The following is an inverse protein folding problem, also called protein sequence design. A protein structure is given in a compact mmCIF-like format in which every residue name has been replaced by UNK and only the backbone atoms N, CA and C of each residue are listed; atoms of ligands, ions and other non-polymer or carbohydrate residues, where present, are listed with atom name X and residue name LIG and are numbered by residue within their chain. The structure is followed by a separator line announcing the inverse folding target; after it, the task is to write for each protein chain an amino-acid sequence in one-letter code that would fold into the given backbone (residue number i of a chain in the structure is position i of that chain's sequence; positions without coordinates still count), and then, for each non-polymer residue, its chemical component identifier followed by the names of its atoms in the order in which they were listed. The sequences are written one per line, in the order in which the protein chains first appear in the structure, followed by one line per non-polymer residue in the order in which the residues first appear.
data_IF_039620113669
#
_entry.id   IF_039620113669
#
_cell.length_a   1.000
_cell.length_b   1.000
_cell.length_c   1.000
_cell.angle_alpha   90.00
_cell.angle_beta   90.00
_cell.angle_gamma   90.00
#
_symmetry.space_group_name_H-M   'P 1'
#
loop_
_entity.id
_entity.type
_entity.pdbx_description
1 polymer ?
#
# COMPACT_ATOMS: atom_id res chain seq x y z
N UNK A 1 12.40 -3.94 44.56
CA UNK A 1 11.25 -2.54 44.01
C UNK A 1 11.95 -1.74 43.14
N UNK A 2 12.40 -1.88 41.46
CA UNK A 2 13.07 -1.42 40.54
C UNK A 2 12.00 -1.40 39.81
N UNK A 3 11.23 -0.40 39.62
CA UNK A 3 10.44 0.36 38.29
C UNK A 3 10.97 0.10 37.19
N UNK A 4 10.73 -0.61 36.01
CA UNK A 4 10.99 -0.73 35.05
C UNK A 4 10.36 0.57 34.00
N UNK A 5 10.88 2.13 34.30
CA UNK A 5 10.83 2.70 33.46
C UNK A 5 10.79 2.93 31.60
N UNK A 6 9.81 2.46 31.49
CA UNK A 6 9.65 2.33 30.22
C UNK A 6 9.08 3.58 29.47
N UNK A 7 11.21 3.74 28.90
CA UNK A 7 11.10 4.69 27.79
C UNK A 7 10.41 4.51 26.99
N UNK A 8 9.37 5.33 26.81
CA UNK A 8 8.72 5.67 25.36
C UNK A 8 9.94 5.98 24.87
N UNK A 9 10.36 5.50 23.39
CA UNK A 9 11.41 6.36 22.58
C UNK A 9 10.44 7.81 22.15
N UNK A 10 11.12 9.05 22.26
CA UNK A 10 10.45 10.07 22.01
C UNK A 10 10.57 9.68 20.49
N UNK A 11 9.30 9.99 19.87
CA UNK A 11 9.42 9.92 18.09
C UNK A 11 10.18 10.94 17.65
N UNK A 12 11.22 10.43 16.73
CA UNK A 12 12.02 11.11 16.42
C UNK A 12 11.29 12.03 15.13
N UNK A 13 11.50 13.28 15.60
CA UNK A 13 11.11 14.81 14.82
C UNK A 13 11.37 14.46 13.21
N UNK A 14 12.29 13.79 12.85
CA UNK A 14 12.60 13.53 11.38
C UNK A 14 11.28 12.49 10.87
N UNK A 15 10.82 11.80 11.43
CA UNK A 15 9.03 10.52 10.52
C UNK A 15 8.76 11.67 10.91
N UNK A 16 7.59 12.43 11.36
CA UNK A 16 6.96 13.23 11.23
C UNK A 16 6.83 14.30 9.99
N UNK A 17 7.75 15.07 9.95
CA UNK A 17 8.52 15.72 8.34
C UNK A 17 8.61 14.80 7.40
N UNK A 18 8.97 13.35 7.23
CA UNK A 18 8.75 12.27 5.95
C UNK A 18 6.96 12.37 5.82
N UNK A 19 6.86 11.95 6.55
CA UNK A 19 4.88 11.99 6.45
C UNK A 19 4.22 13.03 6.15
N UNK A 20 4.52 13.90 6.69
CA UNK A 20 3.82 15.83 6.10
C UNK A 20 4.19 15.54 4.61
N UNK A 21 5.70 15.93 4.35
CA UNK A 21 6.56 15.94 2.71
C UNK A 21 5.62 14.50 2.33
N UNK A 22 5.65 13.63 2.40
CA UNK A 22 5.32 12.23 1.66
C UNK A 22 3.13 12.56 0.81
N UNK A 23 2.65 13.11 2.16
CA UNK A 23 1.12 13.79 1.96
C UNK A 23 1.28 14.71 1.00
N UNK A 24 2.24 15.87 0.99
CA UNK A 24 2.59 16.94 0.41
C UNK A 24 2.19 16.92 -1.26
N UNK A 25 3.67 15.89 -1.39
CA UNK A 25 3.30 15.07 -2.87
C UNK A 25 2.62 14.26 -3.73
N UNK A 26 1.87 13.61 -2.69
CA UNK A 26 0.38 12.87 -3.23
C UNK A 26 -0.30 13.51 -4.25
N UNK A 27 -0.64 13.03 -5.24
CA UNK A 27 -1.61 13.60 -6.53
C UNK A 27 -3.22 13.62 -5.15
N UNK A 28 -3.77 14.87 -5.84
CA UNK A 28 -5.15 15.33 -5.03
C UNK A 28 -6.41 14.99 -5.97
N UNK A 29 -5.92 15.05 -7.32
CA UNK A 29 -7.04 14.62 -8.27
C UNK A 29 -6.45 13.51 -9.25
N UNK A 30 -7.74 12.61 -10.05
CA UNK A 30 -7.21 12.05 -10.53
C UNK A 30 -6.88 12.21 -11.89
N UNK A 31 -6.81 13.43 -12.62
CA UNK A 31 -5.96 13.72 -13.23
C UNK A 31 -4.52 13.91 -13.12
N UNK A 32 -3.87 14.28 -12.18
CA UNK A 32 -2.48 13.67 -11.15
C UNK A 32 -2.42 12.34 -11.33
N UNK A 33 -2.86 11.64 -11.38
CA UNK A 33 -2.83 10.36 -10.57
C UNK A 33 -1.99 9.66 -12.05
N UNK A 34 -0.97 9.11 -11.54
CA UNK A 34 -0.20 8.79 -12.95
C UNK A 34 -0.01 6.79 -12.84
N UNK A 35 0.24 6.65 -14.25
CA UNK A 35 -0.18 4.72 -14.30
C UNK A 35 -1.71 4.76 -13.98
N UNK A 36 -1.88 3.23 -13.87
CA UNK A 36 -3.47 2.40 -13.67
C UNK A 36 -3.94 2.94 -14.88
N UNK A 37 -3.98 3.62 -16.05
CA UNK A 37 -4.80 3.81 -16.92
C UNK A 37 -6.11 3.31 -17.15
N UNK A 38 -6.15 1.97 -16.71
CA UNK A 38 -7.84 1.32 -16.55
C UNK A 38 -8.42 1.62 -15.66
N UNK A 39 -7.77 1.69 -14.34
CA UNK A 39 -8.05 2.08 -12.84
C UNK A 39 -8.82 3.86 -13.17
N UNK A 40 -8.06 4.21 -13.36
CA UNK A 40 -8.30 5.87 -13.61
C UNK A 40 -9.56 5.79 -14.64
N UNK A 41 -9.78 5.28 -15.81
CA UNK A 41 -10.58 5.81 -16.82
C UNK A 41 -11.96 5.02 -16.37
N UNK A 42 -11.94 3.87 -15.48
CA UNK A 42 -13.20 3.76 -14.88
C UNK A 42 -13.69 4.45 -13.76
N UNK A 43 -12.76 4.71 -13.20
CA UNK A 43 -13.06 6.12 -11.59
C UNK A 43 -13.44 7.32 -12.51
N UNK A 44 -13.26 7.75 -13.50
CA UNK A 44 -13.48 9.23 -13.86
C UNK A 44 -14.79 8.84 -14.20
N UNK A 45 -15.54 7.74 -14.93
CA UNK A 45 -16.79 7.68 -14.78
C UNK A 45 -17.66 7.54 -14.42
N UNK A 46 -17.41 6.53 -12.95
CA UNK A 46 -17.64 6.22 -11.60
C UNK A 46 -17.69 7.57 -10.83
N UNK A 47 -17.17 8.12 -10.56
CA UNK A 47 -17.33 9.80 -9.58
C UNK A 47 -18.34 10.40 -11.01
N UNK A 48 -18.03 10.83 -11.64
CA UNK A 48 -18.59 11.44 -13.08
C UNK A 48 -20.64 11.50 -12.82
N UNK A 49 -20.73 9.86 -12.85
CA UNK A 49 -21.75 9.26 -12.87
C UNK A 49 -22.40 10.00 -11.28
N UNK A 50 -21.85 8.99 -10.05
CA UNK A 50 -22.23 9.72 -8.81
C UNK A 50 -22.29 11.12 -9.13
N UNK A 51 -21.37 12.07 -9.26
CA UNK A 51 -21.69 13.46 -9.10
C UNK A 51 -23.00 13.73 -9.85
N UNK A 52 -23.14 12.98 -11.04
CA UNK A 52 -24.09 14.36 -12.35
C UNK A 52 -25.74 13.49 -11.41
N UNK A 53 -26.02 12.19 -10.42
CA UNK A 53 -26.78 12.02 -10.11
C UNK A 53 -27.26 12.62 -8.41
N UNK A 54 -25.60 12.81 -7.72
CA UNK A 54 -25.95 13.65 -6.51
C UNK A 54 -25.83 12.51 -5.01
N UNK A 55 -25.57 11.56 -5.72
CA UNK A 55 -25.51 10.35 -5.29
C UNK A 55 -23.95 10.08 -4.31
N UNK A 56 -24.21 9.36 -3.22
CA UNK A 56 -22.63 8.37 -3.00
C UNK A 56 -22.51 8.06 -3.53
N UNK A 57 -20.70 7.34 -4.32
CA UNK A 57 -20.28 6.12 -4.86
C UNK A 57 -20.60 5.07 -4.44
N UNK A 58 -20.49 4.21 -4.72
CA UNK A 58 -21.03 2.81 -4.60
C UNK A 58 -19.84 2.34 -3.93
N UNK A 59 -19.88 1.19 -3.29
CA UNK A 59 -18.35 1.22 -2.12
C UNK A 59 -17.82 0.54 -2.74
N UNK A 60 -16.34 0.98 -3.06
CA UNK A 60 -14.99 0.46 -3.72
C UNK A 60 -14.01 -0.52 -2.87
N UNK A 61 -13.74 -1.32 -3.46
CA UNK A 61 -12.60 -2.21 -3.14
C UNK A 61 -11.51 -2.17 -3.96
N UNK A 62 -9.96 -1.84 -3.55
CA UNK A 62 -9.06 -1.62 -3.86
C UNK A 62 -8.26 -2.69 -2.92
N UNK A 63 -7.40 -3.50 -4.43
CA UNK A 63 -6.37 -4.05 -3.57
C UNK A 63 -5.20 -4.54 -4.55
N UNK A 64 -4.47 -4.85 -4.23
CA UNK A 64 -3.37 -4.82 -4.66
C UNK A 64 -1.87 -5.22 -3.77
N UNK A 65 -0.47 -4.72 -4.45
CA UNK A 65 0.62 -5.12 -3.46
C UNK A 65 0.33 -3.63 -3.05
N UNK A 66 1.61 -3.94 -1.34
CA UNK A 66 1.64 -2.65 -0.73
C UNK A 66 2.53 -1.49 -2.04
N UNK A 67 2.28 -0.11 -1.17
CA UNK A 67 3.08 0.94 -1.71
C UNK A 67 2.52 1.13 -3.28
N UNK A 68 1.33 0.68 -3.95
CA UNK A 68 0.80 0.98 -5.15
C UNK A 68 0.00 2.50 -5.21
N UNK A 69 -0.57 2.70 -3.88
CA UNK A 69 -1.28 3.57 -4.02
C UNK A 69 -3.06 4.04 -3.82
N UNK A 70 -3.00 2.76 -3.10
CA UNK A 70 -4.53 2.26 -2.30
C UNK A 70 -5.19 3.51 -1.97
N UNK A 71 -4.65 4.14 -0.98
CA UNK A 71 -4.68 4.99 0.44
C UNK A 71 -5.07 6.42 -0.46
N UNK A 72 -4.07 6.64 -1.63
CA UNK A 72 -3.86 7.52 -2.82
C UNK A 72 -5.38 7.56 -3.42
N UNK A 73 -5.59 6.98 -3.86
CA UNK A 73 -6.88 6.79 -4.48
C UNK A 73 -8.26 6.99 -4.24
N UNK A 74 -7.85 6.21 -2.52
CA UNK A 74 -9.52 6.76 -1.12
C UNK A 74 -9.19 8.39 -1.09
N UNK A 75 -8.73 9.03 -1.51
CA UNK A 75 -8.06 10.31 -0.82
C UNK A 75 -8.23 11.36 -2.02
N UNK A 76 -8.31 10.60 -3.32
CA UNK A 76 -8.29 10.93 -4.80
C UNK A 76 -10.10 11.06 -4.70
N UNK A 77 -10.94 9.88 -4.70
CA UNK A 77 -11.86 9.47 -4.62
C UNK A 77 -12.68 10.61 -4.13
N UNK A 78 -12.48 10.86 -2.20
CA UNK A 78 -13.18 11.80 -2.05
C UNK A 78 -12.94 13.43 -1.96
N UNK A 79 -11.47 14.01 -2.61
CA UNK A 79 -11.29 14.72 -3.01
C UNK A 79 -12.25 15.29 -4.49
N UNK A 80 -12.39 14.26 -5.42
CA UNK A 80 -13.42 14.36 -6.83
C UNK A 80 -14.70 14.91 -5.81
N UNK A 81 -14.89 13.73 -4.95
CA UNK A 81 -16.87 14.06 -4.22
C UNK A 81 -16.79 14.78 -4.12
N UNK A 82 -16.09 16.02 -3.63
CA UNK A 82 -16.13 17.16 -2.55
C UNK A 82 -16.43 16.51 -1.58
N UNK A 83 -16.30 15.49 -0.82
CA UNK A 83 -16.94 14.95 0.87
C UNK A 83 -15.33 14.66 1.64
N UNK A 84 -16.22 14.67 2.99
CA UNK A 84 -15.14 14.06 3.39
C UNK A 84 -14.52 12.82 3.39
N UNK A 85 -13.48 12.57 3.96
CA UNK A 85 -12.78 11.19 4.30
C UNK A 85 -12.43 11.16 5.39
N UNK A 86 -13.11 9.89 6.31
CA UNK A 86 -12.68 9.30 7.67
C UNK A 86 -11.38 8.26 7.34
N UNK A 87 -10.57 8.32 7.85
CA UNK A 87 -9.52 6.85 7.46
C UNK A 87 -9.59 6.36 8.73
N UNK A 88 -9.74 4.64 8.68
CA UNK A 88 -8.94 3.64 9.93
C UNK A 88 -8.48 2.37 9.51
N UNK A 89 -8.14 1.63 9.94
CA UNK A 89 -7.31 0.10 9.84
C UNK A 89 -7.91 -0.94 10.21
N UNK A 90 -8.48 -1.97 10.01
CA UNK A 90 -8.63 -3.53 10.21
C UNK A 90 -8.15 -3.55 11.49
N UNK A 91 -7.01 -3.49 11.92
CA UNK A 91 -6.54 -3.84 13.04
C UNK A 91 -6.80 -2.81 14.41
N UNK A 92 -6.70 -1.45 14.22
CA UNK A 92 -7.59 -0.49 14.99
C UNK A 92 -9.31 -0.54 15.16
N UNK A 93 -9.94 -1.70 14.14
CA UNK A 93 -11.76 -1.80 14.66
C UNK A 93 -11.57 -3.13 15.22
N UNK A 94 -11.72 -3.33 17.04
CA UNK A 94 -11.58 -4.44 17.46
C UNK A 94 -12.72 -4.60 17.94
N UNK A 95 -13.70 -3.82 18.13
CA UNK A 95 -15.11 -3.89 18.40
C UNK A 95 -15.93 -3.41 17.74
N UNK A 96 -17.28 -3.91 17.53
CA UNK A 96 -18.66 -3.41 16.63
C UNK A 96 -18.60 -1.72 17.55
N UNK A 97 -18.29 -1.49 18.68
CA UNK A 97 -18.68 -0.13 18.83
C UNK A 97 -17.76 1.11 18.55
N UNK A 98 -16.47 0.28 17.85
CA UNK A 98 -15.25 0.84 17.33
C UNK A 98 -16.07 1.31 16.13
N UNK A 99 -16.47 0.83 15.19
CA UNK A 99 -17.15 1.04 13.84
C UNK A 99 -18.23 1.62 13.80
N UNK A 100 -18.84 1.18 14.79
CA UNK A 100 -20.53 2.37 15.03
C UNK A 100 -20.23 3.71 15.40
N UNK A 101 -19.01 3.66 15.92
CA UNK A 101 -19.08 5.16 16.21
C UNK A 101 -18.36 6.14 14.98
N UNK A 102 -17.35 4.64 13.90
CA UNK A 102 -17.00 5.90 13.04
C UNK A 102 -18.27 6.05 12.06
N UNK A 103 -19.34 5.22 12.00
CA UNK A 103 -20.24 5.30 11.17
C UNK A 103 -21.34 6.57 11.47
N UNK A 104 -21.70 6.71 12.64
CA UNK A 104 -22.81 7.24 13.22
C UNK A 104 -21.92 8.76 13.23
N UNK A 105 -20.91 9.19 13.02
CA UNK A 105 -20.45 10.66 12.75
C UNK A 105 -20.09 10.68 11.28
N UNK A 106 -20.32 10.06 10.48
CA UNK A 106 -20.67 10.05 8.93
C UNK A 106 -21.65 11.34 8.47
N UNK A 107 -21.37 12.16 7.64
CA UNK A 107 -22.32 13.24 6.85
C UNK A 107 -22.64 12.65 5.44
N UNK A 108 -23.52 13.31 5.19
CA UNK A 108 -24.18 12.79 3.95
C UNK A 108 -23.25 12.70 2.43
N UNK A 109 -22.50 11.25 2.08
CA UNK A 109 -22.22 11.28 0.53
C UNK A 109 -20.36 11.50 1.44
N UNK A 110 -20.24 11.51 2.57
CA UNK A 110 -18.65 11.02 3.24
C UNK A 110 -18.13 9.50 2.66
N UNK A 111 -17.01 9.54 2.54
CA UNK A 111 -16.23 8.34 2.37
C UNK A 111 -15.49 7.96 3.85
N UNK A 112 -15.88 6.39 3.96
CA UNK A 112 -15.31 6.17 5.23
C UNK A 112 -13.92 5.09 4.33
N UNK A 113 -12.86 5.29 4.71
CA UNK A 113 -11.78 4.64 4.09
C UNK A 113 -11.22 3.15 5.30
N UNK A 114 -11.39 1.87 4.98
CA UNK A 114 -10.65 1.07 5.71
C UNK A 114 -9.67 0.42 5.16
N UNK A 115 -8.36 0.70 5.87
CA UNK A 115 -7.01 0.32 5.20
C UNK A 115 -6.97 -1.41 5.48
N UNK A 116 -6.20 -2.06 5.15
CA UNK A 116 -6.39 -3.73 5.67
C UNK A 116 -7.15 -4.63 6.26
N UNK A 117 -8.67 -3.94 5.28
CA UNK A 117 -9.95 -4.36 5.71
C UNK A 117 -10.07 -5.79 5.93
N UNK A 118 -9.11 -6.84 5.24
CA UNK A 118 -9.43 -8.55 5.54
C UNK A 118 -9.08 -8.74 6.94
N UNK A 119 -8.73 -7.31 7.99
CA UNK A 119 -8.25 -7.78 9.20
C UNK A 119 -9.31 -7.69 9.84
N UNK A 120 -10.55 -7.30 9.30
CA UNK A 120 -11.32 -7.04 10.24
C UNK A 120 -11.86 -8.40 11.40
N UNK A 121 -12.17 -8.06 12.23
CA UNK A 121 -13.00 -9.39 13.23
C UNK A 121 -14.02 -9.59 12.60
N UNK A 122 -14.78 -11.07 12.50
CA UNK A 122 -16.11 -11.42 12.05
C UNK A 122 -17.28 -10.54 12.68
N UNK A 123 -17.21 -10.37 14.04
CA UNK A 123 -18.23 -9.59 14.81
C UNK A 123 -17.99 -8.06 14.30
N UNK A 124 -17.09 -7.53 13.66
CA UNK A 124 -17.33 -6.01 12.98
C UNK A 124 -17.58 -6.27 11.64
N UNK A 125 -17.60 -7.36 10.61
CA UNK A 125 -17.75 -7.54 9.59
C UNK A 125 -19.10 -7.78 9.59
N UNK A 126 -20.00 -8.37 10.01
CA UNK A 126 -21.53 -8.85 10.60
C UNK A 126 -22.10 -7.54 10.95
N UNK A 127 -21.79 -5.80 11.53
CA UNK A 127 -22.17 -5.02 11.75
C UNK A 127 -21.81 -4.05 10.64
N UNK A 128 -20.96 -4.46 9.71
CA UNK A 128 -20.29 -3.60 8.54
C UNK A 128 -21.76 -3.74 7.13
N UNK A 129 -22.11 -5.14 7.20
CA UNK A 129 -23.08 -5.87 5.98
C UNK A 129 -24.29 -5.03 6.02
N UNK A 130 -25.02 -4.72 7.46
CA UNK A 130 -26.40 -3.82 7.44
C UNK A 130 -26.07 -2.59 7.00
N UNK A 131 -25.38 -2.00 7.47
CA UNK A 131 -24.40 -0.59 6.96
C UNK A 131 -24.44 -0.67 5.27
N UNK A 132 -23.81 -1.28 4.89
CA UNK A 132 -23.27 -1.11 3.37
C UNK A 132 -24.45 -1.12 2.64
N UNK A 133 -25.40 -2.41 2.91
CA UNK A 133 -26.31 -2.62 2.43
C UNK A 133 -27.86 -1.43 1.77
N UNK A 134 -28.03 -1.27 3.54
CA UNK A 134 -29.32 -0.44 3.82
C UNK A 134 -28.92 0.69 4.27
N UNK A 135 -27.50 1.49 4.70
CA UNK A 135 -27.35 2.33 5.45
C UNK A 135 -27.80 2.01 7.02
N UNK A 136 -28.08 1.17 6.95
CA UNK A 136 -28.70 0.64 9.01
C UNK A 136 -27.74 0.45 10.25
N UNK A 137 -27.29 0.42 10.55
CA UNK A 137 -27.13 0.40 12.25
C UNK A 137 -27.21 -0.76 13.19
N UNK A 138 -27.37 -1.87 13.18
CA UNK A 138 -28.13 -2.35 14.17
C UNK A 138 -27.14 -2.82 15.61
N UNK A 139 -27.93 -2.41 16.72
CA UNK A 139 -26.52 -1.93 17.85
C UNK A 139 -27.60 -2.93 19.17
N UNK A 140 -26.73 -3.76 20.03
CA UNK A 140 -27.52 -4.31 20.79
C UNK A 140 -27.22 -3.90 22.25
N UNK A 141 -28.26 -3.18 22.77
CA UNK A 141 -28.51 -2.45 24.29
C UNK A 141 -28.68 -3.63 25.06
N UNK A 142 -28.05 -3.39 26.08
CA UNK A 142 -27.87 -4.27 27.59
C UNK A 142 -27.27 -5.39 27.41
N UNK A 143 -27.39 -6.26 28.20
CA UNK A 143 -26.83 -7.92 28.61
C UNK A 143 -27.56 -9.03 28.99
N UNK A 144 -27.85 -10.04 28.44
CA UNK A 144 -28.69 -11.29 28.82
C UNK A 144 -29.87 -11.15 28.06
N UNK A 145 -31.17 -11.47 28.87
CA UNK A 145 -32.23 -11.93 28.05
C UNK A 145 -33.14 -10.63 28.08
N UNK A 146 -32.39 -9.21 28.71
CA UNK A 146 -32.81 -7.75 28.33
C UNK A 146 -32.74 -7.37 27.81
N UNK A 147 -31.30 -7.88 26.72
CA UNK A 147 -31.08 -7.11 25.72
C UNK A 147 -31.90 -6.64 24.20
N UNK A 148 -32.10 -5.64 23.99
CA UNK A 148 -32.87 -4.85 22.67
C UNK A 148 -31.70 -4.54 21.41
N UNK A 149 -32.02 -5.10 20.17
CA UNK A 149 -31.46 -4.54 19.14
C UNK A 149 -32.29 -3.16 18.82
N UNK A 150 -31.29 -2.50 18.56
CA UNK A 150 -31.98 -0.92 18.43
C UNK A 150 -31.31 -0.49 16.58
N UNK A 151 -32.12 -0.39 15.66
CA UNK A 151 -31.80 0.25 14.08
C UNK A 151 -31.60 1.90 14.49
N UNK A 152 -30.64 2.20 14.15
CA UNK A 152 -29.99 3.52 13.81
C UNK A 152 -30.19 3.83 12.19
N UNK A 153 -30.67 4.68 11.32
CA UNK A 153 -30.46 4.98 9.95
C UNK A 153 -28.92 5.89 9.83
N UNK A 154 -28.71 5.52 9.30
CA UNK A 154 -27.19 5.91 8.79
C UNK A 154 -27.38 6.78 7.27
N UNK A 155 -26.56 8.20 7.28
CA UNK A 155 -26.52 8.85 6.04
C UNK A 155 -26.02 7.99 4.71
N UNK A 156 -26.18 8.02 3.90
CA UNK A 156 -26.09 7.57 2.77
C UNK A 156 -24.41 7.79 2.50
N UNK A 157 -23.24 6.61 2.71
CA UNK A 157 -22.38 6.59 2.24
C UNK A 157 -20.95 5.96 1.51
N UNK A 158 -20.15 5.80 0.93
CA UNK A 158 -18.96 5.41 0.28
C UNK A 158 -18.08 4.80 1.16
N UNK A 159 -18.29 3.41 1.95
CA UNK A 159 -16.91 2.58 1.80
C UNK A 159 -16.18 1.97 0.98
N UNK A 160 -14.85 2.42 0.95
CA UNK A 160 -13.98 2.18 0.73
C UNK A 160 -12.37 1.29 1.46
N UNK A 161 -12.58 -0.23 0.76
CA UNK A 161 -11.65 -1.04 1.78
C UNK A 161 -10.48 -1.06 0.87
N UNK A 162 -9.55 -1.15 1.53
CA UNK A 162 -8.13 -1.45 1.02
C UNK A 162 -7.49 -2.78 1.07
N UNK A 163 -6.88 -3.59 0.44
CA UNK A 163 -6.21 -5.02 1.21
C UNK A 163 -5.17 -5.23 0.45
N UNK A 164 -4.06 -5.82 0.56
CA UNK A 164 -2.83 -6.78 0.17
C UNK A 164 -3.75 -7.87 -0.33
N UNK A 165 -4.40 -8.96 0.50
CA UNK A 165 -4.91 -9.75 0.40
C UNK A 165 -6.38 -9.86 -0.04
N UNK A 166 -6.75 -9.86 -1.25
CA UNK A 166 -7.81 -9.75 -1.72
C UNK A 166 -8.47 -11.32 -1.18
N UNK A 167 -7.97 -12.35 -1.43
CA UNK A 167 -8.55 -14.09 -1.59
C UNK A 167 -8.84 -14.05 0.28
N UNK A 168 -8.09 -13.43 1.58
CA UNK A 168 -8.69 -13.30 2.65
C UNK A 168 -9.98 -12.67 3.10
N UNK A 169 -10.12 -11.66 2.48
CA UNK A 169 -11.80 -11.47 2.23
C UNK A 169 -12.86 -12.91 2.57
N UNK A 170 -13.70 -12.36 3.52
CA UNK A 170 -15.09 -13.36 3.28
C UNK A 170 -15.35 -13.02 2.18
N UNK A 171 -16.15 -13.89 1.10
CA UNK A 171 -16.86 -13.89 0.57
C UNK A 171 -18.47 -12.93 0.82
N UNK A 172 -18.86 -13.34 1.36
CA UNK A 172 -19.95 -12.24 1.73
C UNK A 172 -19.37 -10.51 1.87
N UNK A 173 -18.12 -10.20 2.76
CA UNK A 173 -18.01 -8.81 2.61
C UNK A 173 -17.59 -8.17 1.31
N UNK A 174 -16.45 -9.57 0.12
CA UNK A 174 -16.49 -9.10 -0.87
C UNK A 174 -17.50 -8.73 -2.37
N UNK A 175 -18.71 -9.73 -2.04
CA UNK A 175 -19.84 -9.26 -2.47
C UNK A 175 -20.24 -8.12 -2.48
N UNK A 176 -20.41 -7.05 -1.42
CA UNK A 176 -20.88 -6.20 -1.18
C UNK A 176 -20.65 -4.67 -1.94
N UNK A 177 -18.96 -4.94 -2.09
CA UNK A 177 -18.14 -3.97 -3.37
C UNK A 177 -18.92 -3.46 -4.57
N UNK A 178 -19.64 -2.79 -4.96
CA UNK A 178 -20.26 -2.53 -6.20
C UNK A 178 -19.24 -2.53 -7.25
N UNK A 179 -17.67 -1.93 -6.81
CA UNK A 179 -16.42 -1.24 -7.34
C UNK A 179 -15.67 -1.91 -7.30
N UNK A 180 -14.49 -2.79 -8.14
CA UNK A 180 -13.40 -3.62 -7.53
C UNK A 180 -12.12 -3.07 -8.55
N UNK A 181 -10.97 -2.63 -7.94
CA UNK A 181 -10.18 -2.08 -8.50
C UNK A 181 -8.96 -2.65 -8.08
N UNK A 182 -8.28 -3.49 -8.74
CA UNK A 182 -6.95 -4.20 -9.11
C UNK A 182 -5.83 -2.99 -8.96
N UNK A 183 -5.08 -2.70 -8.08
CA UNK A 183 -3.35 -2.24 -8.82
C UNK A 183 -2.88 -3.29 -9.03
N UNK A 184 -1.64 -2.69 -9.89
CA UNK A 184 -0.41 -3.43 -10.63
C UNK A 184 0.78 -2.47 -10.06
N UNK A 185 1.88 -3.38 -10.08
CA UNK A 185 3.13 -2.17 -10.35
C UNK A 185 3.25 -1.41 -11.95
N UNK A 186 4.25 -0.49 -11.69
CA UNK A 186 3.76 0.76 -12.42
C UNK A 186 5.07 0.39 -13.14
N UNK A 187 4.75 0.69 -14.97
CA UNK A 187 5.53 0.55 -15.88
C UNK A 187 7.20 1.65 -15.24
N UNK A 188 8.07 2.04 -15.74
CA UNK A 188 9.22 2.50 -15.58
C UNK A 188 8.86 3.72 -15.81
N UNK A 189 8.19 4.22 -17.34
CA UNK A 189 7.96 5.38 -17.53
C UNK A 189 6.98 6.08 -16.53
N UNK A 190 5.96 5.68 -16.34
CA UNK A 190 4.71 6.22 -15.33
C UNK A 190 5.72 6.67 -14.03
N UNK A 191 6.58 5.88 -13.34
CA UNK A 191 7.72 5.90 -12.29
C UNK A 191 8.33 7.11 -12.79
N UNK A 192 8.48 7.29 -13.64
CA UNK A 192 9.73 8.45 -14.00
C UNK A 192 9.25 9.45 -13.63
N UNK A 193 7.68 10.05 -14.10
CA UNK A 193 6.70 10.74 -14.22
C UNK A 193 6.66 11.36 -12.88
N UNK A 194 6.72 10.23 -11.86
CA UNK A 194 6.07 9.68 -10.52
C UNK A 194 6.66 11.00 -9.85
N UNK A 195 8.48 10.50 -10.10
CA UNK A 195 9.55 10.99 -9.62
C UNK A 195 9.64 12.38 -9.96
N UNK A 196 9.56 12.38 -11.30
CA UNK A 196 9.93 13.89 -11.59
C UNK A 196 9.07 15.27 -10.67
N UNK A 197 7.68 14.41 -11.15
CA UNK A 197 6.19 15.65 -10.35
C UNK A 197 6.70 16.06 -8.94
N UNK A 198 7.57 14.19 -8.15
CA UNK A 198 7.30 14.88 -6.64
C UNK A 198 8.68 15.74 -6.34
N UNK A 199 10.10 15.29 -7.19
CA UNK A 199 11.24 16.47 -7.25
C UNK A 199 10.76 18.15 -7.57
N UNK A 200 9.58 18.57 -8.39
CA UNK A 200 8.92 19.67 -8.95
C UNK A 200 8.57 19.78 -7.34
N UNK A 201 7.83 19.35 -6.88
CA UNK A 201 6.77 19.38 -5.65
C UNK A 201 7.96 19.41 -4.50
N UNK A 202 8.72 19.22 -4.71
CA UNK A 202 9.91 19.25 -3.30
C UNK A 202 10.79 20.77 -3.87
N UNK A 203 10.66 21.18 -4.91
CA UNK A 203 11.96 22.22 -5.54
C UNK A 203 13.32 21.61 -5.97
N UNK A 204 13.65 20.59 -6.16
CA UNK A 204 14.67 19.87 -6.33
C UNK A 204 15.09 19.82 -7.54
N UNK A 205 16.05 20.24 -8.06
CA UNK A 205 16.80 20.11 -9.49
C UNK A 205 17.27 18.93 -10.12
N UNK A 206 16.47 18.53 -10.62
CA UNK A 206 16.52 16.80 -11.24
C UNK A 206 16.42 16.94 -12.71
N UNK A 207 17.12 16.45 -13.80
CA UNK A 207 16.82 15.92 -14.99
C UNK A 207 15.91 14.74 -15.54
N UNK A 208 15.94 14.27 -16.64
CA UNK A 208 14.99 13.46 -16.99
C UNK A 208 15.45 11.66 -16.89
N UNK A 209 16.82 11.58 -17.48
CA UNK A 209 17.65 10.73 -16.92
C UNK A 209 18.33 10.30 -14.97
N UNK A 210 17.73 10.71 -14.51
CA UNK A 210 18.41 10.96 -12.62
C UNK A 210 16.73 10.39 -12.01
N UNK A 211 16.06 11.09 -12.93
CA UNK A 211 14.40 10.42 -12.81
C UNK A 211 14.23 9.28 -13.15
N UNK A 212 14.45 8.60 -14.45
CA UNK A 212 14.80 7.56 -14.85
C UNK A 212 15.39 6.11 -14.16
N UNK A 213 16.94 6.77 -13.67
CA UNK A 213 17.13 5.88 -12.98
C UNK A 213 16.74 5.43 -11.45
N UNK A 214 16.26 6.73 -10.84
CA UNK A 214 15.46 6.31 -9.73
C UNK A 214 13.90 5.82 -9.85
N UNK A 215 13.28 5.60 -11.17
CA UNK A 215 12.22 4.90 -11.27
C UNK A 215 12.66 3.17 -12.05
N UNK A 216 13.93 3.34 -12.40
CA UNK A 216 14.20 2.04 -12.53
C UNK A 216 14.54 1.00 -12.05
N UNK A 217 15.29 1.49 -10.28
CA UNK A 217 15.18 0.43 -9.34
C UNK A 217 14.03 0.96 -8.30
N UNK A 218 12.74 1.53 -8.32
CA UNK A 218 12.10 1.73 -7.56
C UNK A 218 10.92 0.38 -7.45
N UNK A 219 11.53 -0.46 -8.21
CA UNK A 219 10.91 -1.74 -7.99
C UNK A 219 9.04 -1.54 -8.56
N UNK A 220 8.49 -1.27 -9.44
CA UNK A 220 7.46 -0.67 -9.65
C UNK A 220 6.58 0.16 -8.68
N UNK A 221 6.72 0.39 -7.78
CA UNK A 221 6.02 1.23 -6.43
C UNK A 221 6.54 2.56 -6.35
N UNK A 222 5.64 3.32 -6.26
CA UNK A 222 5.42 4.95 -6.22
C UNK A 222 6.22 4.90 -4.84
N UNK A 223 5.72 4.22 -3.68
CA UNK A 223 6.35 4.31 -2.59
C UNK A 223 7.85 4.26 -1.56
N UNK A 224 8.58 3.09 -2.91
CA UNK A 224 9.65 3.16 -2.80
C UNK A 224 10.33 3.83 -3.95
N UNK A 225 9.91 4.42 -5.05
CA UNK A 225 10.24 5.75 -5.62
C UNK A 225 10.31 7.04 -5.18
N UNK A 226 9.31 7.22 -4.20
CA UNK A 226 9.84 8.75 -3.03
C UNK A 226 10.54 8.51 -2.34
N UNK A 227 10.87 7.00 -1.58
CA UNK A 227 11.86 7.48 -0.84
C UNK A 227 13.04 7.65 -1.34
N UNK A 228 13.09 6.45 -2.40
CA UNK A 228 14.95 6.63 -3.14
C UNK A 228 15.08 8.20 -3.51
N UNK A 229 14.14 9.00 -3.75
CA UNK A 229 14.44 10.33 -4.65
C UNK A 229 14.76 11.01 -3.51
N UNK A 230 14.28 10.69 -1.99
CA UNK A 230 14.58 11.34 -0.87
C UNK A 230 16.08 11.08 -0.55
N UNK A 231 16.65 10.06 -0.77
CA UNK A 231 17.59 9.75 -0.15
C UNK A 231 18.82 9.85 -1.27
N UNK A 232 17.97 10.11 -2.92
CA UNK A 232 19.23 10.29 -3.96
C UNK A 232 19.54 12.33 -3.64
N UNK A 233 18.30 12.99 -3.38
CA UNK A 233 18.76 14.20 -2.62
C UNK A 233 19.78 14.42 -1.72
N UNK A 234 19.74 13.68 -0.79
CA UNK A 234 20.29 13.95 0.22
C UNK A 234 21.47 13.80 0.04
N UNK A 235 22.21 12.33 -0.79
CA UNK A 235 23.48 12.22 -1.37
C UNK A 235 23.71 13.32 -2.31
N UNK A 236 23.16 14.04 -3.14
CA UNK A 236 23.13 15.04 -4.02
C UNK A 236 23.57 16.62 -3.41
N UNK A 237 22.75 16.67 -2.41
CA UNK A 237 23.03 18.23 -1.32
C UNK A 237 24.36 18.02 -0.35
N UNK A 238 24.61 16.55 0.06
CA UNK A 238 26.06 16.41 0.58
C UNK A 238 27.16 16.56 -0.21
N UNK A 239 27.30 15.34 -0.89
CA UNK A 239 28.10 14.81 -1.85
C UNK A 239 28.04 15.26 -3.79
N UNK A 240 27.13 16.27 -3.65
CA UNK A 240 27.30 16.39 -5.24
C UNK A 240 27.32 18.28 -4.95
N UNK A 241 26.87 18.76 -6.38
CA UNK A 241 26.04 20.13 -6.57
C UNK A 241 24.54 20.32 -5.95
N UNK A 242 23.69 20.09 -4.94
CA UNK A 242 22.28 19.87 -5.51
C UNK A 242 21.52 19.29 -6.28
N UNK A 243 22.07 18.95 -7.36
CA UNK A 243 21.40 18.78 -9.19
C UNK A 243 21.57 17.35 -9.25
N UNK A 244 20.36 16.16 -9.40
CA UNK A 244 19.88 14.58 -9.68
C UNK A 244 19.97 14.86 -10.95
N UNK A 245 21.35 13.77 -11.49
CA UNK A 245 21.39 13.56 -12.46
C UNK A 245 21.61 12.04 -12.89
N UNK A 246 21.90 11.15 -13.12
CA UNK A 246 21.93 9.73 -13.51
C UNK A 246 22.97 9.22 -13.11
N UNK A 247 24.44 10.14 -13.03
CA UNK A 247 25.43 9.50 -12.04
C UNK A 247 25.60 9.74 -10.60
N UNK A 248 24.82 11.15 -10.15
CA UNK A 248 24.20 11.31 -9.12
C UNK A 248 23.67 10.43 -8.91
N UNK A 249 22.56 10.39 -9.36
CA UNK A 249 21.57 8.43 -8.68
C UNK A 249 22.15 7.64 -8.82
N UNK A 250 22.77 7.23 -9.83
CA UNK A 250 23.33 5.77 -9.73
C UNK A 250 24.30 5.64 -8.44
N UNK A 251 25.23 6.25 -7.80
CA UNK A 251 25.82 6.53 -6.99
C UNK A 251 25.52 6.45 -5.52
N UNK A 252 24.46 7.51 -5.54
CA UNK A 252 23.71 7.07 -4.16
C UNK A 252 22.74 6.19 -3.95
N UNK A 253 22.06 5.45 -5.04
CA UNK A 253 21.54 4.28 -4.97
C UNK A 253 22.25 3.12 -4.90
N UNK A 254 23.62 3.08 -4.98
CA UNK A 254 24.74 1.93 -5.33
C UNK A 254 25.05 2.04 -3.66
N UNK A 255 24.99 3.47 -2.77
CA UNK A 255 25.54 3.34 -1.57
C UNK A 255 24.44 3.19 -0.51
N UNK A 256 22.98 3.08 -0.99
CA UNK A 256 22.27 2.28 -0.29
C UNK A 256 21.84 1.03 -0.61
N UNK A 257 22.69 0.37 -0.91
CA UNK A 257 22.95 -1.34 -1.19
C UNK A 257 21.65 -1.98 -2.65
N UNK A 258 20.78 -0.66 -3.48
CA UNK A 258 20.07 -0.98 -4.10
C UNK A 258 20.94 -1.22 -5.51
N UNK A 259 20.73 -2.24 -5.82
CA UNK A 259 21.27 -2.86 -7.22
C UNK A 259 20.82 -2.42 -8.65
N UNK A 260 21.16 -2.65 -9.86
CA UNK A 260 20.61 -2.55 -11.02
C UNK A 260 18.77 -2.60 -11.28
N UNK A 261 18.10 -3.90 -10.57
CA UNK A 261 17.07 -3.60 -11.06
C UNK A 261 16.22 -3.76 -9.57
N UNK A 262 16.75 -2.93 -8.61
CA UNK A 262 16.17 -2.18 -7.64
C UNK A 262 16.36 -3.64 -6.29
N UNK A 263 16.90 -4.61 -6.59
CA UNK A 263 17.14 -5.43 -5.19
C UNK A 263 18.00 -4.54 -4.06
N UNK A 264 16.95 -4.57 -3.20
CA UNK A 264 17.45 -4.10 -1.72
C UNK A 264 18.77 -5.33 -1.30
N UNK A 265 19.50 -5.30 0.07
CA UNK A 265 19.96 -6.03 0.71
C UNK A 265 19.18 -7.49 0.97
N UNK A 266 17.83 -7.14 1.68
CA UNK A 266 16.58 -8.26 1.93
C UNK A 266 16.18 -9.33 0.73
N UNK A 267 16.22 -8.53 -0.53
CA UNK A 267 15.78 -9.12 -1.53
C UNK A 267 17.15 -10.23 -2.39
N UNK A 268 18.38 -9.88 -1.96
CA UNK A 268 19.61 -10.33 -3.00
C UNK A 268 19.65 -11.36 -1.64
N UNK A 269 19.63 -11.24 0.13
CA UNK A 269 19.69 -12.59 1.00
C UNK A 269 18.81 -13.52 0.69
N UNK A 270 17.71 -12.99 -0.07
CA UNK A 270 16.76 -14.20 0.17
C UNK A 270 16.80 -15.00 -1.40
N UNK A 271 17.37 -14.72 -2.35
CA UNK A 271 17.29 -15.28 -3.41
C UNK A 271 18.88 -16.17 -3.26
N UNK A 272 20.50 -15.58 -2.77
CA UNK A 272 21.23 -16.05 -2.51
C UNK A 272 21.10 -17.06 -1.37
N UNK A 273 20.17 -17.36 -0.64
CA UNK A 273 19.63 -18.05 0.44
C UNK A 273 19.08 -19.22 -0.38
N UNK A 274 18.13 -19.55 -1.19
CA UNK A 274 18.24 -20.71 -1.71
C UNK A 274 18.27 -21.06 -2.65
N UNK A 275 19.72 -20.19 -3.41
CA UNK A 275 20.44 -20.71 -4.44
C UNK A 275 22.26 -21.12 -3.51
N UNK A 276 22.24 -20.82 -2.75
CA UNK A 276 23.66 -21.38 -2.28
C UNK A 276 23.18 -22.29 -0.64
N UNK A 277 22.20 -21.90 0.10
CA UNK A 277 21.81 -22.73 1.21
C UNK A 277 21.17 -24.20 1.00
N UNK A 278 20.21 -24.08 -0.65
CA UNK A 278 18.96 -24.80 -0.30
C UNK A 278 18.97 -25.81 -1.90
N UNK A 279 19.85 -25.38 -2.54
CA UNK A 279 20.46 -25.56 -4.19
C UNK A 279 19.60 -25.16 -5.14
N UNK A 280 18.95 -24.12 -5.02
CA UNK A 280 18.06 -23.52 -5.97
C UNK A 280 16.64 -24.04 -5.64
N UNK A 281 16.82 -24.76 -4.78
CA UNK A 281 15.11 -24.81 -4.08
C UNK A 281 14.80 -26.44 -4.11
N UNK A 282 13.42 -26.61 -4.43
CA UNK A 282 12.19 -25.97 -3.42
C UNK A 282 12.64 -26.22 -1.89
N UNK A 283 12.58 -24.70 -1.37
CA UNK A 283 12.43 -24.54 -0.26
C UNK A 283 11.24 -24.04 0.55
N UNK A 284 10.79 -24.69 1.99
CA UNK A 284 9.68 -24.01 2.39
C UNK A 284 9.65 -22.72 3.37
N UNK A 285 8.67 -22.11 3.78
CA UNK A 285 8.95 -20.79 4.15
C UNK A 285 9.39 -20.39 5.27
N UNK A 286 9.20 -21.81 6.08
CA UNK A 286 9.82 -21.50 7.39
C UNK A 286 11.13 -21.63 7.58
N UNK A 287 11.91 -22.54 6.62
CA UNK A 287 13.10 -23.13 6.84
C UNK A 287 13.79 -21.55 6.18
N UNK A 288 13.31 -20.53 4.73
CA UNK A 288 13.40 -19.61 4.27
C UNK A 288 13.77 -18.46 5.54
N UNK A 289 12.35 -18.61 6.52
CA UNK A 289 12.36 -17.31 7.25
C UNK A 289 13.64 -17.42 8.57
N UNK A 290 13.98 -18.51 8.65
CA UNK A 290 14.70 -18.69 9.89
C UNK A 290 16.38 -18.39 9.11
N UNK A 291 16.61 -19.01 8.10
CA UNK A 291 17.81 -18.89 7.04
C UNK A 291 18.52 -17.38 6.71
N UNK A 292 17.33 -16.73 6.73
CA UNK A 292 17.72 -15.33 6.53
C UNK A 292 17.05 -14.39 7.72
N UNK A 293 16.23 -14.79 8.75
CA UNK A 293 16.17 -14.22 9.61
C UNK A 293 15.26 -12.85 9.77
N UNK A 294 14.16 -12.99 9.32
CA UNK A 294 13.16 -12.76 8.65
C UNK A 294 11.55 -13.26 8.57
N UNK A 295 10.70 -12.27 8.96
CA UNK A 295 9.00 -12.65 9.71
C UNK A 295 8.55 -13.66 8.30
N UNK A 296 7.84 -14.37 8.23
CA UNK A 296 6.70 -15.05 7.34
C UNK A 296 6.27 -13.99 6.14
N UNK A 297 5.30 -13.51 7.04
CA UNK A 297 4.46 -12.14 6.17
C UNK A 297 5.46 -11.57 5.90
N UNK A 298 6.61 -10.92 5.97
CA UNK A 298 7.39 -9.90 5.41
C UNK A 298 7.86 -10.66 4.05
N UNK A 299 8.18 -12.13 4.24
CA UNK A 299 8.66 -12.48 2.86
C UNK A 299 7.54 -12.77 2.16
N UNK A 300 6.45 -12.98 2.19
CA UNK A 300 5.11 -13.55 1.10
C UNK A 300 4.66 -12.24 0.79
N UNK A 301 4.55 -10.94 1.75
CA UNK A 301 3.67 -9.78 1.23
C UNK A 301 4.62 -8.89 0.14
N UNK A 302 6.34 -8.60 1.36
CA UNK A 302 6.73 -7.86 0.61
C UNK A 302 7.79 -8.52 -0.05
N UNK A 303 8.71 -9.09 0.22
CA UNK A 303 9.95 -9.71 -0.72
C UNK A 303 9.21 -10.39 -2.05
N UNK A 304 8.65 -11.33 -2.03
CA UNK A 304 8.21 -12.57 -2.64
C UNK A 304 7.69 -11.87 -4.14
N UNK A 305 6.20 -11.14 -3.85
CA UNK A 305 5.43 -10.83 -5.04
C UNK A 305 6.05 -10.24 -5.81
N UNK A 306 7.38 -9.15 -5.71
CA UNK A 306 7.87 -8.63 -7.09
C UNK A 306 8.76 -9.47 -7.63
N UNK A 307 9.43 -10.23 -7.10
CA UNK A 307 10.86 -11.55 -7.51
C UNK A 307 10.00 -12.35 -8.15
N UNK A 308 8.79 -13.02 -7.76
CA UNK A 308 7.60 -13.62 -8.41
C UNK A 308 7.57 -12.76 -9.54
N UNK A 309 6.77 -12.40 -9.94
CA UNK A 309 5.92 -11.18 -10.80
C UNK A 309 7.85 -11.00 -12.17
N UNK A 310 8.51 -10.64 -11.67
CA UNK A 310 9.52 -10.73 -12.36
C UNK A 310 10.76 -11.33 -12.96
N UNK A 311 9.82 -12.67 -12.46
CA UNK A 311 10.52 -13.70 -12.66
C UNK A 311 11.92 -14.37 -12.31
N UNK A 312 11.92 -13.99 -10.93
CA UNK A 312 13.65 -14.19 -10.21
C UNK A 312 13.41 -15.44 -9.15
N UNK A 313 12.08 -15.80 -8.68
CA UNK A 313 11.68 -16.75 -7.93
C UNK A 313 9.99 -17.13 -8.88
N UNK A 314 10.02 -18.22 -8.44
CA UNK A 314 8.55 -19.27 -8.49
C UNK A 314 8.47 -20.23 -6.97
N UNK A 315 6.81 -20.10 -7.11
CA UNK A 315 6.17 -20.50 -5.99
C UNK A 315 5.50 -22.17 -6.57
N UNK A 316 6.21 -22.68 -5.84
CA UNK A 316 5.33 -24.63 -5.92
C UNK A 316 4.60 -24.90 -5.04
N UNK A 317 4.38 -25.92 -4.85
CA UNK A 317 3.70 -26.34 -3.64
C UNK A 317 4.49 -26.93 -2.71
N UNK A 318 5.83 -27.58 -3.41
CA UNK A 318 7.06 -28.00 -2.44
C UNK A 318 7.96 -26.71 -1.75
N UNK A 319 7.38 -25.51 -2.08
CA UNK A 319 8.32 -23.94 -1.34
C UNK A 319 8.98 -23.11 -2.68
N UNK A 320 9.93 -22.33 -2.48
CA UNK A 320 10.24 -21.60 -3.27
C UNK A 320 11.34 -22.35 -4.02
N UNK A 321 11.68 -21.43 -5.52
CA UNK A 321 12.83 -22.12 -6.32
C UNK A 321 13.18 -20.99 -7.04
N UNK A 322 14.54 -20.83 -6.91
CA UNK A 322 15.56 -19.71 -7.55
C UNK A 322 15.24 -20.31 -9.12
N UNK A 323 14.83 -19.53 -10.15
CA UNK A 323 14.61 -19.16 -11.34
C UNK A 323 16.59 -19.16 -12.45
N UNK A 324 16.34 -19.61 -13.15
CA UNK A 324 17.32 -19.33 -13.94
C UNK A 324 18.06 -17.73 -14.60
N UNK A 325 17.16 -17.20 -14.28
CA UNK A 325 17.22 -15.68 -14.13
C UNK A 325 17.54 -15.01 -13.37
N UNK A 326 17.83 -15.45 -11.97
CA UNK A 326 18.10 -14.84 -10.62
C UNK A 326 19.43 -15.52 -10.70
N UNK A 327 20.06 -17.18 -11.20
CA UNK A 327 21.39 -17.30 -11.48
C UNK A 327 22.37 -16.28 -12.21
N UNK A 328 21.52 -15.94 -13.54
CA UNK A 328 22.46 -14.99 -14.50
C UNK A 328 22.78 -13.62 -13.80
N UNK A 329 21.21 -13.36 -13.00
CA UNK A 329 21.40 -11.88 -12.03
C UNK A 329 22.79 -11.58 -11.57
N UNK A 330 23.16 -12.50 -10.57
CA UNK A 330 24.04 -12.89 -9.84
C UNK A 330 25.60 -13.85 -10.15
N UNK A 331 25.33 -13.90 -11.12
CA UNK A 331 26.68 -14.71 -12.34
C UNK A 331 27.04 -15.79 -11.91
N UNK A 332 25.77 -16.75 -11.22
CA UNK A 332 26.47 -17.86 -10.68
C UNK A 332 25.82 -19.27 -11.52
N UNK A 333 26.70 -20.10 -11.62
CA UNK A 333 25.67 -21.28 -12.42
C UNK A 333 25.12 -22.02 -11.71
N UNK A 334 23.73 -22.73 -12.65
CA UNK A 334 23.11 -22.97 -11.43
C UNK A 334 23.41 -25.00 -11.41
#
# INVERSE_FOLDING_TARGET
MIEADRLIAPMNPSFKDEEVIDRAIRPKKLADYQGQDHVRDQMDIFIKAAQLRNEALDHLLIFGPPGLGKTTLANIVANEMEVNIRTTSGPVLEKAGDLAALLTNLEENDVLFIDEIHRLSPMVEEVLYPAMEDYQLDIMIGEGPAARSIKIDLPPFTLIGATTRAGSLTSPLRDRFGIVQRLEYYKIADLQHIVQRSANCLGLSMDSEGALEIARRARGTPRIANRLLRRVRDYAEVKGNGHICDETADKALNMLDVDNQGFDYMDRKLLLAIMEKFSGGPVGLDNLAAAIGEEKDTIEDVIEPYLIQQGYLQRTPRGRIATDRAYLHFGLEK
#
